data_IF_831479451270
#
_entry.id   IF_831479451270
#
_cell.length_a   1.000
_cell.length_b   1.000
_cell.length_c   1.000
_cell.angle_alpha   90.00
_cell.angle_beta   90.00
_cell.angle_gamma   90.00
#
_symmetry.space_group_name_H-M   'P 1'
#
loop_
_entity.id
_entity.type
_entity.pdbx_description
1 polymer ?
#
# COMPACT_ATOMS: atom_id res chain seq x y z
N UNK A 1 8.32 0.29 -13.02
CA UNK A 1 8.71 -0.13 -11.41
C UNK A 1 10.20 -0.39 -11.09
N UNK A 2 10.66 -0.06 -10.67
CA UNK A 2 11.80 -0.46 -10.72
C UNK A 2 11.85 -1.16 -9.22
N UNK A 3 12.58 -2.38 -9.15
CA UNK A 3 12.83 -3.43 -8.06
C UNK A 3 14.11 -2.63 -7.11
N UNK A 4 13.64 -2.76 -5.81
CA UNK A 4 14.71 -1.96 -4.55
C UNK A 4 14.77 -3.47 -4.16
N UNK A 5 16.20 -3.82 -3.06
CA UNK A 5 16.68 -5.10 -2.66
C UNK A 5 16.48 -4.06 -0.84
N UNK A 6 16.16 -4.98 -0.07
CA UNK A 6 15.89 -4.21 1.60
C UNK A 6 16.92 -3.33 2.05
N UNK A 7 17.67 -3.60 1.57
CA UNK A 7 18.79 -3.13 2.29
C UNK A 7 19.53 -1.67 1.37
N UNK A 8 18.93 -1.35 0.36
CA UNK A 8 19.20 -0.18 -0.46
C UNK A 8 17.34 0.83 -0.31
N UNK A 9 16.81 0.12 0.45
CA UNK A 9 15.62 1.09 0.84
C UNK A 9 15.83 2.69 1.61
N UNK A 10 15.11 3.98 0.57
CA UNK A 10 15.49 5.02 1.70
C UNK A 10 14.08 5.54 2.11
N UNK A 11 13.87 6.88 2.29
CA UNK A 11 12.81 7.28 2.93
C UNK A 11 11.98 7.49 1.42
N UNK A 12 12.22 7.71 0.58
CA UNK A 12 11.88 7.95 -0.50
C UNK A 12 11.00 6.82 -1.44
N UNK A 13 11.15 5.72 -0.63
CA UNK A 13 10.54 4.32 -1.25
C UNK A 13 9.35 3.81 -0.60
N UNK A 14 9.21 4.42 1.08
CA UNK A 14 8.80 4.34 1.60
C UNK A 14 7.40 5.07 1.13
N UNK A 15 5.79 4.52 1.29
CA UNK A 15 4.48 4.79 1.27
C UNK A 15 4.42 6.03 2.83
N UNK A 16 4.48 7.00 2.58
CA UNK A 16 4.97 8.05 4.01
C UNK A 16 3.86 8.92 3.38
N UNK A 17 2.77 9.75 4.18
CA UNK A 17 1.79 10.73 3.79
C UNK A 17 1.97 11.38 4.99
N UNK A 18 1.20 12.44 5.48
CA UNK A 18 1.10 13.53 5.98
C UNK A 18 -0.57 13.84 5.98
N UNK A 19 -1.13 13.16 7.11
CA UNK A 19 -2.85 13.47 6.94
C UNK A 19 -3.12 14.64 6.79
N UNK A 20 -3.27 16.24 7.47
CA UNK A 20 -3.19 17.47 7.30
C UNK A 20 -2.83 18.33 6.02
N UNK A 21 -1.40 17.72 5.71
CA UNK A 21 -0.92 18.64 4.61
C UNK A 21 -1.19 18.16 3.12
N UNK A 22 -1.12 16.46 2.97
CA UNK A 22 -1.92 15.80 1.79
C UNK A 22 -2.99 15.68 1.72
N UNK A 23 -3.53 14.48 2.78
CA UNK A 23 -4.69 13.91 2.22
C UNK A 23 -5.69 14.91 2.47
N UNK A 24 -6.13 15.72 3.53
CA UNK A 24 -7.11 16.80 3.59
C UNK A 24 -7.19 17.45 2.60
N UNK A 25 -6.16 18.56 1.86
CA UNK A 25 -6.28 19.00 0.32
C UNK A 25 -7.01 18.28 -0.76
N UNK A 26 -6.32 16.86 -0.79
CA UNK A 26 -7.11 16.24 -1.80
C UNK A 26 -7.99 15.67 -1.76
N UNK A 27 -8.95 15.71 -0.48
CA UNK A 27 -10.15 15.26 -0.16
C UNK A 27 -10.82 16.72 -0.67
N UNK A 28 -10.79 17.18 -0.16
CA UNK A 28 -11.33 18.66 -0.12
C UNK A 28 -11.32 19.19 -1.83
N UNK A 29 -10.51 19.03 -2.37
CA UNK A 29 -9.86 19.17 -3.91
C UNK A 29 -11.22 18.16 -5.12
N UNK A 30 -11.08 17.20 -4.24
CA UNK A 30 -12.58 16.32 -4.85
C UNK A 30 -13.77 16.50 -4.39
N UNK A 31 -14.19 17.32 -3.41
CA UNK A 31 -15.54 17.81 -2.98
C UNK A 31 -16.15 18.46 -3.91
N UNK A 32 -17.23 18.14 -4.76
CA UNK A 32 -18.23 18.82 -5.24
C UNK A 32 -19.27 19.45 -4.66
N UNK A 33 -19.31 20.94 -5.14
CA UNK A 33 -20.44 21.44 -3.86
C UNK A 33 -21.10 21.87 -4.29
N UNK A 34 -22.02 21.18 -4.41
CA UNK A 34 -23.44 21.92 -5.50
C UNK A 34 -24.76 22.56 -4.81
N UNK A 35 -25.11 23.51 -5.20
CA UNK A 35 -25.62 24.33 -4.62
C UNK A 35 -27.32 24.74 -5.63
N UNK A 36 -28.16 23.95 -4.82
CA UNK A 36 -29.57 24.35 -5.88
C UNK A 36 -30.71 24.71 -4.65
N UNK A 37 -30.96 26.09 -5.59
CA UNK A 37 -31.71 27.23 -4.58
C UNK A 37 -33.11 25.94 -4.80
N UNK A 38 -33.50 26.02 -3.47
CA UNK A 38 -34.74 25.69 -2.94
C UNK A 38 -34.58 23.66 -2.45
N UNK A 39 -33.39 23.23 -2.95
CA UNK A 39 -33.14 21.82 -2.36
C UNK A 39 -31.89 21.64 -1.09
N UNK A 40 -31.07 22.89 -1.42
CA UNK A 40 -30.38 22.92 -0.36
C UNK A 40 -29.13 22.37 -0.67
N UNK A 41 -28.05 22.32 0.51
CA UNK A 41 -26.36 22.09 -0.15
C UNK A 41 -26.17 20.51 -0.44
N UNK A 42 -25.99 19.78 -1.40
CA UNK A 42 -25.55 19.11 -1.68
C UNK A 42 -23.81 18.90 -2.03
N UNK A 43 -22.98 17.88 -0.81
CA UNK A 43 -21.85 18.05 -1.48
C UNK A 43 -21.76 16.39 -1.80
N UNK A 44 -21.24 16.42 -2.94
CA UNK A 44 -20.63 15.48 -3.64
C UNK A 44 -19.39 15.21 -3.88
N UNK A 45 -18.87 13.21 -3.72
CA UNK A 45 -17.92 13.44 -3.55
C UNK A 45 -17.76 12.81 -4.79
N UNK A 46 -15.87 13.07 -5.78
CA UNK A 46 -15.78 12.59 -6.41
C UNK A 46 -15.24 11.40 -5.99
N UNK A 47 -15.43 9.92 -5.91
CA UNK A 47 -14.67 9.24 -5.36
C UNK A 47 -13.07 8.18 -6.61
N UNK A 48 -14.03 8.56 -7.79
CA UNK A 48 -13.44 7.81 -9.20
C UNK A 48 -12.12 8.96 -9.42
N UNK A 49 -12.07 10.10 -9.25
CA UNK A 49 -11.06 11.23 -9.24
C UNK A 49 -10.07 11.03 -8.29
N UNK A 50 -10.89 10.96 -6.44
CA UNK A 50 -9.78 10.50 -5.45
C UNK A 50 -9.29 9.54 -5.55
N UNK A 51 -9.47 8.38 -6.08
CA UNK A 51 -9.04 7.07 -6.37
C UNK A 51 -7.79 7.01 -6.77
N UNK A 52 -8.25 7.57 -8.19
CA UNK A 52 -6.98 8.33 -9.09
C UNK A 52 -5.90 8.98 -8.73
N UNK A 53 -5.96 9.80 -8.03
CA UNK A 53 -5.13 11.09 -7.72
C UNK A 53 -4.27 10.14 -6.22
N UNK A 54 -4.81 9.52 -5.39
CA UNK A 54 -3.93 8.75 -4.71
C UNK A 54 -3.23 8.01 -5.33
N UNK A 55 -3.85 6.83 -6.05
CA UNK A 55 -2.76 5.96 -6.69
C UNK A 55 -1.37 6.85 -7.29
N UNK A 56 -1.99 7.59 -8.51
CA UNK A 56 -1.23 8.88 -9.01
C UNK A 56 0.22 8.90 -8.48
N UNK A 57 -0.40 9.64 -7.14
CA UNK A 57 0.69 10.53 -6.15
C UNK A 57 1.78 9.02 -5.35
N UNK A 58 1.03 8.41 -4.75
CA UNK A 58 1.40 7.15 -3.71
C UNK A 58 1.84 6.22 -4.05
N UNK A 59 1.46 5.96 -5.20
CA UNK A 59 1.75 4.49 -5.16
C UNK A 59 2.16 4.52 -6.99
N UNK A 60 2.13 4.81 -7.39
CA UNK A 60 2.89 5.21 -8.79
C UNK A 60 4.37 5.73 -8.98
N UNK A 61 4.24 6.69 -8.20
CA UNK A 61 5.63 7.21 -7.80
C UNK A 61 6.93 6.50 -7.04
N UNK A 62 6.45 4.89 -6.70
CA UNK A 62 7.19 4.18 -5.35
C UNK A 62 7.81 2.95 -6.17
N UNK A 63 8.58 2.72 -5.85
CA UNK A 63 9.58 1.43 -6.64
C UNK A 63 8.92 0.39 -5.89
N UNK A 64 9.05 -1.33 -5.96
CA UNK A 64 8.29 -2.54 -5.42
C UNK A 64 9.69 -2.48 -4.99
N UNK A 65 9.60 -2.77 -3.45
CA UNK A 65 10.32 -3.47 -3.28
C UNK A 65 10.15 -5.08 -2.97
N UNK A 66 11.48 -5.45 -3.06
CA UNK A 66 11.88 -7.23 -3.68
C UNK A 66 12.07 -8.22 -2.46
N UNK A 67 10.77 -8.44 -1.90
CA UNK A 67 10.67 -9.02 -0.66
C UNK A 67 11.45 -10.46 -0.40
N UNK A 68 11.47 -10.70 -1.48
CA UNK A 68 12.16 -11.94 -1.79
C UNK A 68 14.26 -11.98 -1.15
N UNK A 69 14.75 -10.40 -0.94
CA UNK A 69 16.16 -10.23 -0.43
C UNK A 69 15.83 -9.66 0.78
N UNK A 70 15.32 -9.86 1.38
CA UNK A 70 14.87 -9.22 3.01
C UNK A 70 15.84 -10.59 3.65
N UNK A 71 16.97 -10.37 4.39
CA UNK A 71 17.78 -11.16 5.27
C UNK A 71 17.09 -12.00 6.51
N UNK A 72 15.85 -12.69 5.85
CA UNK A 72 14.93 -14.28 6.63
C UNK A 72 15.93 -14.76 7.15
N UNK A 73 15.98 -14.83 8.39
CA UNK A 73 16.84 -15.57 9.58
C UNK A 73 16.11 -16.38 9.61
N UNK A 74 16.28 -17.46 8.94
CA UNK A 74 15.90 -18.58 9.01
C UNK A 74 15.97 -19.50 10.16
N UNK A 75 14.97 -19.64 10.69
CA UNK A 75 15.42 -20.06 11.98
C UNK A 75 14.81 -21.43 11.75
N UNK A 76 15.93 -22.57 11.24
CA UNK A 76 15.42 -24.10 10.90
C UNK A 76 15.25 -24.70 12.17
N UNK A 77 14.36 -24.05 12.56
CA UNK A 77 13.69 -25.37 13.29
C UNK A 77 12.96 -26.77 12.66
N UNK A 78 14.03 -27.52 12.48
CA UNK A 78 14.00 -28.60 11.77
C UNK A 78 12.61 -29.32 12.08
N UNK A 79 11.15 -29.09 11.36
CA UNK A 79 9.84 -29.63 11.39
C UNK A 79 9.93 -30.58 10.27
N UNK A 80 10.15 -31.79 10.40
CA UNK A 80 10.08 -32.72 9.22
C UNK A 80 8.89 -33.65 9.36
N UNK A 81 7.69 -33.86 9.40
CA UNK A 81 6.37 -34.35 9.68
C UNK A 81 6.42 -35.76 8.55
N UNK A 82 6.77 -35.63 7.67
CA UNK A 82 6.79 -36.61 6.56
C UNK A 82 8.36 -37.33 6.87
N UNK A 83 9.38 -36.92 7.41
CA UNK A 83 10.26 -38.11 8.02
C UNK A 83 9.57 -39.04 8.19
N UNK A 84 8.97 -38.88 9.11
CA UNK A 84 8.71 -40.13 10.37
C UNK A 84 7.77 -41.16 9.63
N UNK A 85 7.23 -41.09 8.57
CA UNK A 85 6.60 -42.18 8.20
C UNK A 85 7.24 -43.10 7.33
N UNK A 86 8.59 -42.89 7.09
CA UNK A 86 9.32 -43.68 6.23
C UNK A 86 10.14 -45.37 7.50
N UNK A 87 10.01 -45.02 8.21
CA UNK A 87 10.41 -45.65 9.52
C UNK A 87 8.89 -46.58 9.97
N UNK A 88 8.38 -47.03 9.43
CA UNK A 88 7.24 -48.18 9.88
C UNK A 88 6.60 -48.51 8.96
N UNK A 89 7.44 -48.81 7.55
CA UNK A 89 7.07 -49.85 6.66
C UNK A 89 8.02 -50.77 6.45
N UNK A 90 8.52 -51.51 7.51
CA UNK A 90 9.23 -52.79 7.46
C UNK A 90 9.25 -53.56 8.34
#
# INVERSE_FOLDING_TARGET
>A
MQKIAPMDITAAHLISYDEDNDLVPLVLANCHYAFEVGVGTQIEYDLVGLERQVMDRFLFSKSLIDLQKIPMVSFQHQLTFESCLGYYSS
#
